data_IF_764856883990
#
_entry.id   IF_764856883990
#
_cell.length_a   1.000
_cell.length_b   1.000
_cell.length_c   1.000
_cell.angle_alpha   90.00
_cell.angle_beta   90.00
_cell.angle_gamma   90.00
#
_symmetry.space_group_name_H-M   'P 1'
#
loop_
_entity.id
_entity.type
_entity.pdbx_description
1 polymer ?
#
# COMPACT_ATOMS: atom_id res chain seq x y z
N UNK A 1 20.04 13.94 -5.59
CA UNK A 1 19.15 13.20 -5.72
C UNK A 1 19.11 12.06 -4.79
N UNK A 2 17.67 11.54 -3.82
CA UNK A 2 18.05 10.91 -2.52
C UNK A 2 18.21 9.05 -3.41
N UNK A 3 19.25 8.63 -2.95
CA UNK A 3 19.70 6.85 -3.24
C UNK A 3 18.85 6.33 -2.79
N UNK A 4 17.59 6.40 -2.59
CA UNK A 4 16.61 5.57 -1.95
C UNK A 4 15.94 4.89 -3.25
N UNK A 5 15.73 3.64 -2.91
CA UNK A 5 14.80 2.53 -3.75
C UNK A 5 13.60 2.71 -3.76
N UNK A 6 12.79 2.55 -4.71
CA UNK A 6 11.22 2.35 -4.35
C UNK A 6 10.85 0.77 -5.21
N UNK A 7 10.27 0.24 -3.86
CA UNK A 7 9.46 -0.74 -4.25
C UNK A 7 8.09 -0.52 -4.15
N UNK A 8 7.42 -0.07 -4.80
CA UNK A 8 5.85 0.29 -4.47
C UNK A 8 4.82 -0.77 -3.82
N UNK A 9 4.27 -0.78 -3.06
CA UNK A 9 2.83 -2.08 -3.00
C UNK A 9 2.11 -1.79 -3.29
N UNK A 10 1.64 -2.95 -4.28
CA UNK A 10 0.74 -2.96 -5.09
C UNK A 10 -0.50 -3.39 -4.68
N UNK A 11 -0.93 -3.38 -3.02
CA UNK A 11 -2.16 -3.80 -2.53
C UNK A 11 -3.08 -2.80 -2.82
N UNK A 12 -2.75 -1.22 -2.99
CA UNK A 12 -3.33 -0.28 -3.55
C UNK A 12 -4.32 0.11 -4.68
N UNK A 13 -3.65 -0.96 -6.32
CA UNK A 13 -4.24 -1.20 -6.78
C UNK A 13 -4.44 -2.38 -7.79
N UNK A 14 -3.45 -3.26 -7.44
CA UNK A 14 -3.84 -4.52 -7.67
C UNK A 14 -3.43 -5.10 -8.86
N UNK A 15 -3.10 -4.12 -9.90
CA UNK A 15 -2.95 -4.52 -11.36
C UNK A 15 -1.85 -4.89 -11.64
N UNK A 16 -1.37 -5.54 -12.52
CA UNK A 16 0.25 -6.51 -12.91
C UNK A 16 0.50 -5.39 -14.11
N UNK A 17 -0.34 -4.73 -14.97
CA UNK A 17 -0.02 -3.64 -16.14
C UNK A 17 0.49 -3.06 -15.00
N UNK A 18 -0.42 -2.21 -14.05
CA UNK A 18 0.72 -0.60 -13.08
C UNK A 18 1.53 -1.45 -12.59
N UNK A 19 1.74 -2.28 -11.87
CA UNK A 19 3.48 -2.97 -11.61
C UNK A 19 4.28 -2.88 -12.51
N UNK A 20 4.29 -3.32 -13.72
CA UNK A 20 5.19 -3.62 -14.64
C UNK A 20 5.83 -2.04 -15.39
N UNK A 21 4.37 -1.09 -15.08
CA UNK A 21 4.98 0.17 -15.57
C UNK A 21 5.84 0.73 -14.54
N UNK A 22 5.41 0.57 -12.94
CA UNK A 22 6.36 1.09 -12.16
C UNK A 22 7.80 0.72 -12.37
N UNK A 23 8.06 -0.64 -12.75
CA UNK A 23 9.64 -1.48 -12.97
C UNK A 23 9.69 -0.72 -13.91
N UNK A 24 9.25 -0.73 -14.99
CA UNK A 24 9.78 0.33 -16.15
C UNK A 24 10.39 1.25 -15.83
N UNK A 25 9.67 2.05 -14.86
CA UNK A 25 9.72 3.64 -14.27
C UNK A 25 11.36 3.35 -13.42
N UNK A 26 11.54 2.33 -12.77
CA UNK A 26 12.65 2.09 -11.79
C UNK A 26 12.22 2.14 -10.59
N UNK A 27 11.26 1.30 -10.48
CA UNK A 27 10.94 0.12 -9.31
C UNK A 27 11.68 -0.84 -9.55
N UNK A 28 12.55 -1.19 -7.82
CA UNK A 28 13.58 -1.91 -7.60
C UNK A 28 12.75 -3.52 -7.71
N UNK A 29 11.49 -3.60 -7.99
CA UNK A 29 10.00 -5.06 -7.50
C UNK A 29 9.12 -4.28 -7.17
N UNK A 30 8.11 -5.16 -6.16
CA UNK A 30 7.12 -4.62 -6.07
C UNK A 30 6.77 -5.25 -4.52
N UNK A 31 5.72 -4.74 -3.82
CA UNK A 31 5.12 -5.43 -2.62
C UNK A 31 4.15 -5.82 -2.36
N UNK A 32 3.68 -6.30 -2.11
CA UNK A 32 2.45 -7.55 -1.75
C UNK A 32 2.14 -7.38 -0.63
N UNK A 33 0.68 -7.81 -0.02
CA UNK A 33 0.11 -7.77 1.49
C UNK A 33 -0.18 -9.38 1.30
N UNK A 34 -0.17 -9.82 0.60
CA UNK A 34 -1.17 -11.45 0.79
C UNK A 34 0.11 -12.69 -0.40
N UNK A 35 -0.07 -13.66 -0.09
CA UNK A 35 0.44 -14.74 -0.78
C UNK A 35 -0.40 -14.60 -2.31
N UNK A 36 -1.44 -14.66 -2.24
CA UNK A 36 -2.40 -14.86 -3.56
C UNK A 36 -2.18 -13.64 -4.61
N UNK A 37 -1.89 -12.64 -3.97
CA UNK A 37 -1.25 -11.06 -4.89
C UNK A 37 -0.28 -11.38 -5.17
N UNK A 38 0.94 -11.79 -4.57
CA UNK A 38 2.14 -12.44 -5.13
C UNK A 38 2.28 -13.40 -6.10
N UNK A 39 1.34 -14.74 -5.89
CA UNK A 39 1.44 -15.29 -6.92
C UNK A 39 0.60 -15.44 -8.19
N UNK A 40 -0.17 -14.28 -8.22
CA UNK A 40 -0.94 -13.46 -9.19
C UNK A 40 0.01 -12.59 -10.07
N UNK A 41 0.90 -12.04 -9.90
CA UNK A 41 1.90 -10.70 -10.23
C UNK A 41 2.90 -11.46 -10.68
N UNK A 42 3.51 -12.98 -9.99
CA UNK A 42 4.46 -13.69 -10.36
C UNK A 42 4.06 -14.38 -12.04
N UNK A 43 2.77 -15.09 -11.81
CA UNK A 43 1.58 -15.09 -13.36
C UNK A 43 1.90 -14.08 -14.35
N UNK A 44 1.70 -13.12 -13.71
CA UNK A 44 1.92 -12.01 -14.72
C UNK A 44 3.16 -11.56 -15.04
N UNK A 45 4.18 -12.22 -14.85
CA UNK A 45 6.19 -11.54 -15.18
C UNK A 45 6.29 -11.32 -14.23
N UNK A 46 6.38 -10.62 -13.07
CA UNK A 46 6.87 -10.26 -12.16
C UNK A 46 7.81 -10.38 -11.54
N UNK A 47 8.88 -10.38 -11.08
CA UNK A 47 10.36 -11.47 -10.64
C UNK A 47 11.00 -10.85 -9.36
N UNK A 48 10.72 -9.66 -8.62
CA UNK A 48 10.76 -10.00 -7.41
C UNK A 48 10.04 -8.74 -6.90
N UNK A 49 9.56 -9.41 -5.47
CA UNK A 49 8.80 -9.71 -5.22
C UNK A 49 9.09 -9.45 -3.05
N UNK A 50 8.70 -9.07 -2.35
CA UNK A 50 8.79 -8.32 -1.07
C UNK A 50 7.21 -8.85 -0.73
N UNK A 51 6.86 -9.88 -0.11
CA UNK A 51 5.63 -10.53 0.65
C UNK A 51 5.65 -9.49 2.31
N UNK A 52 4.95 -8.48 2.59
CA UNK A 52 4.76 -7.45 3.56
C UNK A 52 4.13 -8.28 4.63
N UNK A 53 3.44 -9.34 4.91
CA UNK A 53 3.11 -9.87 5.97
C UNK A 53 3.33 -11.39 5.67
N UNK A 54 3.58 -11.93 7.51
CA UNK A 54 4.32 -12.65 7.59
C UNK A 54 3.29 -14.13 7.27
N UNK A 55 4.01 -14.91 6.48
CA UNK A 55 3.35 -16.47 5.75
C UNK A 55 3.63 -17.50 6.64
N UNK A 56 2.32 -17.94 7.25
CA UNK A 56 1.80 -19.06 8.65
C UNK A 56 0.90 -19.88 8.27
N UNK A 57 1.26 -21.51 8.41
CA UNK A 57 0.50 -22.46 7.93
C UNK A 57 0.80 -23.40 6.84
N UNK A 58 0.83 -24.92 7.04
CA UNK A 58 1.51 -25.76 5.87
C UNK A 58 0.63 -25.26 4.59
N UNK A 59 -0.64 -25.14 4.22
CA UNK A 59 -0.88 -24.83 2.74
C UNK A 59 -0.30 -23.10 2.37
N UNK A 60 0.03 -22.46 2.95
CA UNK A 60 0.19 -21.01 2.65
C UNK A 60 1.76 -21.12 2.27
N UNK A 61 2.48 -22.08 2.89
CA UNK A 61 4.16 -22.39 3.25
C UNK A 61 4.52 -23.40 1.64
N UNK A 62 2.95 -24.59 1.34
CA UNK A 62 3.41 -24.86 0.71
C UNK A 62 3.68 -24.05 -0.77
N UNK A 63 2.48 -23.20 -1.12
CA UNK A 63 2.17 -22.36 -2.11
C UNK A 63 3.36 -21.28 -2.09
N UNK A 64 3.88 -20.80 -0.94
CA UNK A 64 5.43 -20.16 -0.55
C UNK A 64 6.39 -20.66 -1.72
N UNK A 65 6.64 -22.22 -1.00
CA UNK A 65 7.55 -23.03 -1.72
C UNK A 65 8.06 -22.85 -2.98
N UNK A 66 6.59 -22.78 -3.58
CA UNK A 66 6.53 -23.31 -5.45
C UNK A 66 6.75 -21.74 -6.12
N UNK A 67 6.35 -20.98 -5.41
CA UNK A 67 6.03 -19.42 -5.93
C UNK A 67 7.75 -19.29 -6.12
N UNK A 68 8.65 -19.84 -4.86
CA UNK A 68 9.83 -19.17 -4.79
C UNK A 68 10.98 -19.86 -5.87
N UNK A 69 10.48 -20.95 -6.26
CA UNK A 69 11.16 -21.67 -7.75
C UNK A 69 10.67 -20.83 -8.80
N UNK A 70 9.89 -19.48 -8.87
CA UNK A 70 9.44 -19.22 -10.01
C UNK A 70 10.00 -17.84 -10.29
N UNK A 71 9.94 -17.24 -8.97
CA UNK A 71 10.59 -15.66 -8.72
C UNK A 71 11.32 -15.61 -7.64
N UNK A 72 12.06 -14.23 -7.45
CA UNK A 72 12.74 -13.95 -5.89
C UNK A 72 12.00 -13.53 -5.36
N UNK A 73 11.26 -14.02 -4.18
CA UNK A 73 10.21 -13.80 -3.00
C UNK A 73 11.10 -13.19 -1.68
N UNK A 74 11.06 -12.06 -1.76
CA UNK A 74 11.42 -12.07 0.17
C UNK A 74 10.01 -11.89 1.02
N UNK A 75 9.96 -12.59 2.47
CA UNK A 75 9.15 -12.24 3.12
C UNK A 75 9.63 -11.79 4.17
N UNK A 76 8.48 -11.43 5.39
CA UNK A 76 8.70 -10.99 6.99
C UNK A 76 8.60 -11.82 7.74
N UNK A 77 9.16 -11.95 8.71
CA UNK A 77 8.72 -12.66 9.96
C UNK A 77 9.42 -11.56 11.42
N UNK A 78 8.85 -12.01 12.45
CA UNK A 78 8.43 -11.48 13.39
C UNK A 78 8.75 -12.40 14.66
N UNK A 79 9.29 -13.19 14.46
CA UNK A 79 9.44 -14.49 15.27
C UNK A 79 10.17 -15.71 14.83
N UNK A 80 10.95 -15.83 16.32
CA UNK A 80 12.17 -17.46 16.60
C UNK A 80 11.51 -18.68 15.67
N UNK A 81 10.51 -18.70 15.87
CA UNK A 81 9.78 -19.58 16.07
C UNK A 81 9.32 -20.28 14.38
N UNK A 82 9.29 -19.10 13.68
CA UNK A 82 8.93 -19.41 12.34
C UNK A 82 10.47 -20.09 11.06
N UNK A 83 11.69 -19.43 11.92
CA UNK A 83 12.96 -19.76 11.20
C UNK A 83 12.86 -20.81 11.09
N UNK A 84 12.90 -22.35 11.78
CA UNK A 84 13.38 -23.66 11.49
C UNK A 84 12.14 -24.15 10.28
N UNK A 85 10.93 -23.80 10.45
CA UNK A 85 9.64 -23.90 9.49
C UNK A 85 10.20 -23.15 7.96
N UNK A 86 10.85 -22.12 7.82
CA UNK A 86 11.05 -21.66 6.90
C UNK A 86 12.48 -22.36 6.00
N UNK A 87 13.25 -22.41 7.15
CA UNK A 87 14.48 -23.69 6.46
C UNK A 87 14.02 -24.54 5.95
N UNK A 88 12.94 -25.65 6.75
CA UNK A 88 12.49 -26.42 6.16
C UNK A 88 11.93 -26.55 4.42
N UNK A 89 11.16 -25.37 4.42
CA UNK A 89 10.67 -25.22 3.31
C UNK A 89 11.34 -24.94 2.44
N UNK A 90 12.55 -24.02 2.72
CA UNK A 90 13.56 -23.76 1.67
C UNK A 90 14.55 -25.04 1.29
N UNK A 91 14.89 -26.17 2.11
CA UNK A 91 15.63 -27.05 2.07
C UNK A 91 14.30 -27.94 0.81
N UNK A 92 12.88 -28.41 1.19
CA UNK A 92 12.39 -28.90 0.71
C UNK A 92 11.83 -28.47 -0.79
N UNK A 93 11.82 -27.04 -1.38
CA UNK A 93 11.84 -26.48 -2.32
C UNK A 93 13.30 -25.99 -2.93
N UNK A 94 14.38 -26.60 -2.55
CA UNK A 94 15.74 -26.39 -3.05
C UNK A 94 15.73 -25.03 -3.56
N UNK A 95 15.22 -23.85 -2.62
CA UNK A 95 15.66 -22.85 -2.78
C UNK A 95 16.12 -21.84 -1.84
N UNK A 96 16.85 -20.48 -1.64
CA UNK A 96 17.69 -19.74 -1.51
C UNK A 96 16.05 -18.48 -0.98
N UNK A 97 15.37 -18.94 0.73
CA UNK A 97 14.69 -17.68 1.37
C UNK A 97 15.18 -16.58 1.70
N UNK A 98 14.74 -15.38 0.43
CA UNK A 98 15.05 -13.67 1.60
C UNK A 98 14.28 -13.94 2.28
N UNK A 99 14.68 -13.85 3.80
CA UNK A 99 13.73 -13.48 4.65
C UNK A 99 14.10 -11.91 5.84
N UNK A 100 13.22 -11.31 5.90
CA UNK A 100 13.71 -10.07 6.62
C UNK A 100 13.06 -9.92 8.25
N UNK A 101 13.41 -9.20 9.28
CA UNK A 101 13.38 -8.87 10.40
C UNK A 101 11.75 -7.95 10.28
N UNK A 102 10.64 -8.10 10.47
CA UNK A 102 9.67 -7.19 10.99
C UNK A 102 9.87 -6.61 12.11
N UNK A 103 10.31 -4.80 12.42
CA UNK A 103 9.79 -4.42 13.76
C UNK A 103 9.21 -3.71 13.52
N UNK A 104 8.12 -3.80 14.79
CA UNK A 104 7.06 -2.43 15.35
C UNK A 104 7.73 -1.11 15.38
N UNK A 105 7.42 -0.71 14.56
CA UNK A 105 8.01 1.28 15.13
C UNK A 105 7.14 1.88 15.87
N UNK A 106 5.80 1.37 15.91
CA UNK A 106 4.28 2.18 16.75
C UNK A 106 3.27 2.10 15.41
N UNK A 107 2.99 0.75 14.86
CA UNK A 107 2.36 0.31 14.12
C UNK A 107 1.25 -0.19 15.05
N UNK A 108 1.58 -1.30 16.10
CA UNK A 108 1.17 -2.17 17.02
C UNK A 108 0.07 -3.09 15.69
N UNK A 109 0.80 -4.05 15.23
CA UNK A 109 0.12 -5.15 14.33
C UNK A 109 0.95 -6.13 14.70
N UNK A 110 1.83 -6.27 13.24
CA UNK A 110 2.83 -7.45 13.36
C UNK A 110 4.56 -6.72 13.63
N UNK A 111 5.32 -7.45 13.94
CA UNK A 111 6.46 -7.14 14.03
C UNK A 111 7.12 -7.24 15.94
N UNK A 112 8.67 -7.63 16.09
CA UNK A 112 9.04 -7.85 17.31
C UNK A 112 9.47 -6.31 17.85
N UNK A 113 8.99 -6.48 19.02
CA UNK A 113 9.67 -4.65 19.76
C UNK A 113 10.84 -4.08 19.39
N UNK A 114 11.20 -3.14 19.04
CA UNK A 114 12.21 -2.28 19.01
C UNK A 114 13.19 -2.79 20.18
N UNK A 115 14.63 -3.14 19.99
CA UNK A 115 15.77 -3.73 20.70
C UNK A 115 16.60 -5.14 20.49
N UNK A 116 16.66 -5.69 21.30
CA UNK A 116 18.03 -6.36 20.70
C UNK A 116 16.80 -7.68 20.29
N UNK A 117 15.66 -7.75 20.48
CA UNK A 117 14.70 -9.02 19.69
C UNK A 117 15.21 -9.27 18.35
N UNK A 118 14.92 -7.99 17.53
CA UNK A 118 14.91 -8.07 16.18
C UNK A 118 16.92 -8.33 15.44
N UNK A 119 17.94 -8.05 16.13
CA UNK A 119 19.32 -9.00 16.25
C UNK A 119 19.29 -10.45 16.64
N UNK A 120 17.95 -11.07 17.47
CA UNK A 120 18.12 -12.22 17.69
C UNK A 120 17.50 -12.86 16.81
N UNK A 121 16.90 -12.37 16.17
CA UNK A 121 15.89 -13.22 14.90
C UNK A 121 16.59 -13.02 13.61
N UNK A 122 17.38 -11.72 13.27
CA UNK A 122 18.16 -11.81 12.33
C UNK A 122 19.68 -12.85 12.25
N UNK A 123 20.23 -13.46 13.56
CA UNK A 123 21.04 -14.39 13.90
C UNK A 123 20.81 -15.47 13.63
N UNK A 124 19.16 -16.04 14.29
CA UNK A 124 18.56 -17.53 13.90
C UNK A 124 18.66 -17.48 12.19
N UNK A 125 17.82 -16.69 11.46
CA UNK A 125 17.98 -16.73 10.03
C UNK A 125 19.47 -16.70 9.32
N UNK A 126 20.68 -16.13 9.86
CA UNK A 126 21.87 -16.18 9.23
C UNK A 126 21.96 -17.47 9.84
N UNK A 127 21.84 -18.32 11.29
CA UNK A 127 22.22 -19.35 11.20
C UNK A 127 21.73 -21.15 10.12
N UNK A 128 20.91 -20.29 9.61
CA UNK A 128 19.95 -21.52 8.59
C UNK A 128 20.77 -21.06 6.97
N UNK A 129 21.75 -21.79 6.25
CA UNK A 129 22.61 -21.88 5.19
C UNK A 129 21.14 -21.81 4.13
N UNK A 130 20.19 -22.07 4.04
CA UNK A 130 19.00 -22.31 3.19
C UNK A 130 18.27 -20.99 3.32
N UNK A 131 18.32 -20.16 4.23
CA UNK A 131 18.10 -18.90 4.35
C UNK A 131 19.13 -17.55 4.50
N UNK A 132 18.80 -16.31 3.38
CA UNK A 132 19.44 -15.22 3.92
C UNK A 132 18.71 -14.04 4.55
N UNK A 133 19.49 -13.27 5.60
CA UNK A 133 19.11 -12.41 5.95
C UNK A 133 18.87 -11.15 5.05
N UNK A 134 17.34 -10.93 4.63
CA UNK A 134 17.25 -9.78 3.66
C UNK A 134 17.34 -8.42 4.00
N UNK A 135 17.69 -8.24 5.57
CA UNK A 135 17.47 -6.97 6.25
C UNK A 135 16.55 -6.91 7.11
N UNK A 136 15.63 -5.46 7.21
CA UNK A 136 14.57 -4.84 8.16
C UNK A 136 13.42 -4.62 7.35
N UNK A 137 11.98 -4.77 7.83
CA UNK A 137 10.90 -4.23 7.48
C UNK A 137 10.30 -3.00 8.50
N UNK A 138 10.36 -1.81 8.69
CA UNK A 138 10.04 -1.23 9.38
C UNK A 138 8.91 -0.04 9.00
N UNK A 139 7.33 -0.83 9.09
CA UNK A 139 6.53 0.04 8.62
C UNK A 139 5.61 0.96 10.13
N UNK A 140 4.78 2.02 9.44
CA UNK A 140 3.91 3.03 10.57
C UNK A 140 2.96 3.23 9.50
N UNK A 141 2.29 2.79 9.81
CA UNK A 141 0.77 3.03 9.08
C UNK A 141 -0.30 3.58 9.46
N UNK A 142 -0.09 4.11 10.81
CA UNK A 142 -1.02 5.14 11.32
C UNK A 142 -0.58 6.58 11.09
N UNK A 143 0.30 6.75 10.50
CA UNK A 143 0.80 8.23 10.29
C UNK A 143 1.08 8.77 9.22
N UNK A 144 0.42 7.74 8.18
CA UNK A 144 0.39 7.59 6.57
C UNK A 144 -1.08 9.16 7.02
N UNK A 145 -1.61 9.08 7.77
CA UNK A 145 -3.31 10.15 7.64
C UNK A 145 -2.96 10.85 8.31
N UNK A 146 -1.99 11.32 9.45
CA UNK A 146 -1.75 12.69 9.89
C UNK A 146 -1.99 13.77 8.95
N UNK A 147 -3.02 14.62 9.10
CA UNK A 147 -2.89 15.87 8.60
C UNK A 147 -1.92 16.92 8.64
N UNK A 148 -2.07 17.36 9.16
CA UNK A 148 -0.48 18.14 9.80
C UNK A 148 1.04 17.51 9.50
N UNK A 149 2.01 18.40 8.43
CA UNK A 149 3.05 17.92 8.00
C UNK A 149 3.84 18.22 9.45
N UNK A 150 3.61 19.25 9.83
CA UNK A 150 4.66 19.22 10.77
C UNK A 150 4.70 17.98 12.28
N UNK A 151 3.15 17.57 12.47
CA UNK A 151 2.95 16.45 13.67
C UNK A 151 3.27 15.61 12.72
N UNK A 152 2.94 15.18 11.68
CA UNK A 152 3.08 13.86 10.67
C UNK A 152 5.26 13.87 10.81
N UNK A 153 5.60 15.01 10.55
CA UNK A 153 7.48 15.01 10.67
C UNK A 153 7.59 14.34 12.11
N UNK A 154 6.88 14.67 13.41
CA UNK A 154 7.59 14.58 14.37
C UNK A 154 7.24 13.39 14.70
N UNK A 155 6.13 12.48 14.02
CA UNK A 155 5.81 11.05 14.64
C UNK A 155 6.50 9.90 13.65
N UNK A 156 6.84 10.37 12.76
CA UNK A 156 8.29 9.81 11.90
C UNK A 156 9.72 9.90 12.16
N UNK A 157 9.42 10.80 12.73
CA UNK A 157 11.10 10.70 13.21
C UNK A 157 11.23 9.70 14.97
N UNK A 158 9.61 9.86 15.60
CA UNK A 158 9.71 9.07 17.07
C UNK A 158 9.81 7.48 16.67
N UNK A 159 9.25 7.63 15.35
CA UNK A 159 8.83 5.88 14.50
C UNK A 159 10.75 5.72 14.37
N UNK A 160 11.13 6.06 13.58
CA UNK A 160 12.61 6.19 13.17
C UNK A 160 13.41 6.30 14.43
N UNK A 161 13.26 6.74 15.61
CA UNK A 161 14.03 6.58 16.30
C UNK A 161 13.91 5.26 17.08
N UNK A 162 12.90 4.58 17.37
CA UNK A 162 13.02 3.20 17.84
C UNK A 162 13.44 2.28 16.75
N UNK A 163 13.35 2.22 15.48
CA UNK A 163 14.42 1.81 14.84
C UNK A 163 15.67 1.60 14.91
N UNK A 164 16.32 3.48 15.26
CA UNK A 164 17.40 3.34 15.39
C UNK A 164 18.39 2.20 16.94
N UNK A 165 17.27 2.29 17.78
CA UNK A 165 17.14 1.37 18.99
C UNK A 165 17.76 -0.04 18.32
N UNK A 166 17.17 -0.64 18.11
CA UNK A 166 17.46 -1.82 17.07
C UNK A 166 18.56 -1.72 16.32
N UNK A 167 18.98 -0.93 15.10
CA UNK A 167 19.81 -0.77 13.94
C UNK A 167 21.31 -1.24 15.21
N UNK A 168 21.59 -0.03 16.41
CA UNK A 168 22.42 -0.23 17.38
C UNK A 168 23.13 -1.53 17.84
N UNK A 169 22.06 -2.51 17.83
CA UNK A 169 22.79 -4.00 18.55
C UNK A 169 23.32 -4.46 16.96
N UNK A 170 22.58 -4.50 15.66
CA UNK A 170 23.27 -4.80 15.04
C UNK A 170 24.50 -4.10 14.47
N UNK A 171 24.91 -3.28 14.71
CA UNK A 171 26.01 -2.52 14.69
C UNK A 171 27.36 -2.71 15.41
N UNK A 172 26.42 -2.89 16.78
CA UNK A 172 27.70 -3.84 17.69
C UNK A 172 27.38 -4.82 17.33
N UNK A 173 27.06 -6.14 16.84
CA UNK A 173 27.46 -7.38 16.47
C UNK A 173 27.79 -7.55 14.83
N UNK A 174 28.86 -6.02 14.33
CA UNK A 174 28.68 -6.17 12.93
C UNK A 174 28.36 -6.91 11.92
N UNK A 175 26.43 -6.99 12.01
CA UNK A 175 25.80 -7.59 11.19
C UNK A 175 25.15 -6.36 10.36
N UNK A 176 25.65 -6.38 9.01
CA UNK A 176 25.55 -5.31 8.41
C UNK A 176 24.04 -5.16 7.89
N UNK A 177 22.70 -4.51 8.05
CA UNK A 177 21.49 -4.20 7.52
C UNK A 177 21.73 -3.33 6.04
N UNK A 178 21.53 -4.25 4.76
CA UNK A 178 21.70 -3.78 3.83
C UNK A 178 20.59 -3.00 3.06
N UNK A 179 19.44 -3.80 3.45
CA UNK A 179 18.36 -3.28 3.06
C UNK A 179 16.84 -2.79 4.47
N UNK A 180 16.94 -1.55 4.53
CA UNK A 180 15.97 -1.33 5.66
C UNK A 180 14.66 -0.74 4.84
N UNK A 181 13.22 -1.48 4.41
CA UNK A 181 12.54 -0.85 3.75
C UNK A 181 10.56 -0.70 4.83
N UNK A 182 10.60 0.43 4.25
CA UNK A 182 9.46 1.02 4.82
C UNK A 182 8.96 2.49 4.09
N UNK A 183 8.14 3.31 5.16
CA UNK A 183 7.27 4.10 4.86
C UNK A 183 6.06 4.25 3.75
N UNK A 184 5.39 5.15 3.63
CA UNK A 184 4.33 4.92 2.86
C UNK A 184 4.08 6.44 1.80
N UNK A 185 2.93 6.32 1.75
CA UNK A 185 2.75 7.56 0.59
C UNK A 185 2.40 8.49 1.51
N UNK A 186 2.45 9.33 2.73
CA UNK A 186 1.75 10.20 3.52
C UNK A 186 3.30 10.52 4.16
N UNK A 187 4.43 9.69 4.18
CA UNK A 187 5.49 10.11 4.59
C UNK A 187 6.72 10.20 3.41
N UNK A 188 6.53 10.03 2.80
CA UNK A 188 7.66 9.89 1.37
C UNK A 188 8.58 10.83 1.67
N UNK A 189 8.01 12.21 1.42
CA UNK A 189 8.97 13.59 1.61
C UNK A 189 9.47 13.70 2.89
N UNK A 190 9.35 13.13 3.92
CA UNK A 190 10.05 13.07 5.07
C UNK A 190 10.99 11.83 5.03
N UNK A 191 10.60 10.70 4.65
CA UNK A 191 11.39 9.67 4.46
C UNK A 191 12.69 9.39 3.85
N UNK A 192 12.00 10.92 2.81
CA UNK A 192 13.70 10.82 1.59
C UNK A 192 14.72 11.84 2.42
N UNK A 193 14.53 12.75 3.46
CA UNK A 193 15.32 13.64 4.29
C UNK A 193 15.76 12.60 5.41
N UNK A 194 15.57 11.59 5.60
CA UNK A 194 15.77 10.72 7.15
C UNK A 194 17.07 9.58 6.47
N UNK A 195 18.22 9.66 7.49
CA UNK A 195 19.25 8.67 6.74
C UNK A 195 18.82 7.07 6.81
N UNK A 196 17.05 6.71 7.41
CA UNK A 196 16.87 5.67 8.12
C UNK A 196 16.61 4.31 6.93
N UNK A 197 15.45 4.64 6.00
CA UNK A 197 15.14 3.62 5.12
C UNK A 197 16.08 3.92 3.72
N UNK A 198 16.30 2.47 3.25
CA UNK A 198 16.99 2.47 2.31
C UNK A 198 16.31 2.15 0.73
N UNK A 199 14.72 1.63 1.63
CA UNK A 199 13.92 1.39 -0.05
C UNK A 199 12.86 2.26 0.91
N UNK A 200 12.11 2.83 -0.14
CA UNK A 200 10.39 3.52 0.43
C UNK A 200 9.38 2.15 -0.35
N UNK A 201 8.28 1.85 0.27
CA UNK A 201 6.60 1.76 -0.01
C UNK A 201 5.57 2.01 -0.12
N UNK A 202 5.53 3.20 -1.21
CA UNK A 202 4.60 3.60 -1.38
C UNK A 202 3.46 2.95 -2.20
N UNK A 203 2.34 2.79 -1.78
CA UNK A 203 1.00 2.24 -2.55
C UNK A 203 -0.06 3.04 -3.24
N UNK A 204 -0.38 4.00 -2.50
CA UNK A 204 -1.57 5.17 -3.05
C UNK A 204 -1.63 6.12 -3.43
N UNK A 205 0.05 6.73 -4.09
CA UNK A 205 0.36 7.87 -4.71
C UNK A 205 0.16 7.71 -6.39
N UNK A 206 -0.22 6.52 -6.53
CA UNK A 206 -0.71 6.29 -7.98
C UNK A 206 -1.75 6.50 -8.08
N UNK A 207 -2.61 6.26 -7.72
CA UNK A 207 -4.36 6.82 -7.38
C UNK A 207 -4.57 7.67 -6.30
N UNK A 208 -4.31 8.03 -5.44
CA UNK A 208 -4.62 9.22 -4.56
C UNK A 208 -6.01 8.76 -3.91
N UNK A 209 -6.22 9.48 -3.17
CA UNK A 209 -7.64 9.09 -2.85
C UNK A 209 -7.98 10.84 -1.75
N UNK A 210 -9.28 10.98 -1.30
CA UNK A 210 -9.61 12.42 -0.35
C UNK A 210 -8.86 12.25 0.60
N UNK A 211 -8.75 11.36 1.53
CA UNK A 211 -7.86 11.23 2.39
C UNK A 211 -6.07 11.96 2.60
N UNK A 212 -5.77 11.16 1.62
CA UNK A 212 -4.24 11.75 1.29
C UNK A 212 -4.48 13.03 0.96
N UNK A 213 -5.00 13.42 0.11
CA UNK A 213 -5.31 14.98 -0.36
C UNK A 213 -5.63 15.93 0.65
N UNK A 214 -6.27 15.69 1.77
CA UNK A 214 -5.90 16.39 2.99
C UNK A 214 -4.67 16.48 3.60
N UNK A 215 -3.62 15.75 3.52
CA UNK A 215 -1.98 15.83 4.11
C UNK A 215 -1.82 17.21 3.78
N UNK A 216 -1.03 17.79 4.82
CA UNK A 216 -0.08 19.07 3.92
C UNK A 216 1.02 18.55 3.81
N UNK A 217 1.79 18.19 2.90
CA UNK A 217 2.79 18.14 2.12
C UNK A 217 4.22 18.36 2.57
N UNK A 218 4.47 20.04 2.87
CA UNK A 218 5.47 20.80 3.25
C UNK A 218 4.99 21.74 4.27
N UNK A 219 5.83 22.68 4.92
CA UNK A 219 5.48 23.53 5.41
C UNK A 219 4.60 24.56 4.78
N UNK A 220 4.59 24.36 3.62
CA UNK A 220 3.61 25.50 2.39
C UNK A 220 2.50 24.86 2.08
N UNK A 221 2.32 23.90 2.82
CA UNK A 221 0.97 23.13 2.61
C UNK A 221 0.34 22.38 1.40
N UNK A 222 1.09 22.52 0.10
CA UNK A 222 0.73 21.81 -0.83
C UNK A 222 1.77 20.87 -1.74
N UNK A 223 1.70 20.47 -2.73
CA UNK A 223 2.59 19.54 -3.18
C UNK A 223 1.72 19.17 -4.64
N UNK A 224 2.16 20.72 -5.55
CA UNK A 224 2.04 19.78 -7.06
C UNK A 224 2.31 18.59 -7.82
N UNK A 225 3.38 17.92 -7.13
CA UNK A 225 3.91 16.44 -7.94
C UNK A 225 2.81 15.10 -7.54
N UNK A 226 1.99 15.47 -7.06
CA UNK A 226 0.90 14.30 -6.71
C UNK A 226 -0.75 14.97 -7.29
N UNK A 227 -1.16 14.08 -8.37
CA UNK A 227 -2.82 14.17 -8.93
C UNK A 227 -3.44 13.57 -8.28
N UNK A 228 -4.73 13.82 -8.14
CA UNK A 228 -5.69 12.44 -7.97
C UNK A 228 -6.89 12.02 -8.99
N UNK A 229 -5.74 10.95 -9.84
CA UNK A 229 -6.33 10.57 -11.18
C UNK A 229 -7.60 9.41 -11.03
N UNK A 230 -7.56 8.77 -9.91
CA UNK A 230 -9.35 8.02 -9.53
C UNK A 230 -9.92 8.59 -9.14
N UNK A 231 -11.17 8.41 -10.22
CA UNK A 231 -12.50 8.72 -9.77
C UNK A 231 -13.36 7.19 -9.86
N UNK A 232 -14.49 7.27 -9.34
CA UNK A 232 -15.67 5.96 -9.89
C UNK A 232 -16.82 7.32 -10.76
N UNK A 233 -17.05 6.85 -11.86
CA UNK A 233 -17.80 7.57 -12.85
C UNK A 233 -19.53 7.36 -12.30
N UNK A 234 -20.16 7.87 -12.03
CA UNK A 234 -21.51 7.65 -12.03
C UNK A 234 -22.79 8.39 -12.54
N UNK A 235 -23.82 8.05 -12.97
CA UNK A 235 -25.00 8.02 -13.45
C UNK A 235 -25.95 8.83 -12.09
N UNK A 236 -26.85 10.21 -12.74
CA UNK A 236 -27.80 10.76 -12.00
C UNK A 236 -28.86 10.11 -12.34
N UNK A 237 -29.77 9.26 -11.47
CA UNK A 237 -31.10 8.53 -12.02
C UNK A 237 -32.32 8.53 -11.78
N UNK A 238 -32.22 10.12 -10.52
CA UNK A 238 -33.30 10.81 -10.34
C UNK A 238 -32.79 12.26 -9.63
N UNK A 239 -34.27 12.78 -9.84
CA UNK A 239 -33.83 14.23 -9.44
C UNK A 239 -35.74 14.77 -8.40
N UNK A 240 -35.41 14.46 -7.03
CA UNK A 240 -36.54 14.24 -6.39
C UNK A 240 -36.66 15.91 -5.85
N UNK A 241 -35.76 16.44 -5.93
CA UNK A 241 -36.16 17.80 -5.30
C UNK A 241 -35.21 18.88 -6.15
N UNK A 242 -35.17 20.17 -6.39
CA UNK A 242 -34.57 20.87 -7.00
C UNK A 242 -33.03 20.91 -6.84
N UNK A 243 -32.87 21.04 -5.47
CA UNK A 243 -31.19 20.83 -5.25
C UNK A 243 -30.71 19.71 -4.65
N UNK A 244 -31.10 17.92 -5.08
CA UNK A 244 -30.90 16.71 -4.46
C UNK A 244 -30.81 16.15 -5.75
N UNK A 245 -29.87 15.52 -6.38
CA UNK A 245 -30.19 14.25 -7.37
C UNK A 245 -29.84 13.24 -6.24
N UNK A 246 -30.29 11.66 -7.17
CA UNK A 246 -29.42 10.64 -6.63
C UNK A 246 -29.01 10.03 -7.78
N UNK A 247 -27.82 9.08 -7.40
CA UNK A 247 -26.89 8.48 -8.29
C UNK A 247 -26.91 6.81 -7.84
N UNK A 248 -26.48 6.33 -8.92
CA UNK A 248 -25.93 4.70 -8.67
C UNK A 248 -24.79 4.64 -8.26
N UNK A 249 -24.54 5.20 -7.41
CA UNK A 249 -22.80 4.68 -7.02
C UNK A 249 -23.57 4.95 -5.14
N UNK A 250 -23.50 3.39 -4.82
CA UNK A 250 -23.42 3.72 -3.11
C UNK A 250 -22.64 3.02 -3.01
N UNK A 251 -22.47 1.92 -1.17
CA UNK A 251 -21.59 1.43 -0.92
C UNK A 251 -20.83 0.22 -1.69
N UNK A 252 -21.33 0.04 -2.27
CA UNK A 252 -21.33 -1.56 -3.33
C UNK A 252 -20.35 -0.97 -4.68
N UNK A 253 -20.30 0.31 -4.57
CA UNK A 253 -19.08 1.11 -5.49
C UNK A 253 -18.42 2.11 -5.21
N UNK A 254 -18.61 2.49 -3.86
CA UNK A 254 -17.25 3.04 -3.19
C UNK A 254 -17.37 2.75 -1.93
N UNK A 255 -15.93 2.35 -1.07
CA UNK A 255 -16.24 2.06 -0.13
C UNK A 255 -15.98 3.73 0.72
N UNK A 256 -16.45 3.58 2.38
CA UNK A 256 -16.48 4.71 3.22
C UNK A 256 -15.83 4.55 4.69
N UNK A 257 -15.08 3.62 4.61
CA UNK A 257 -13.94 3.22 5.35
C UNK A 257 -13.13 4.68 6.46
N UNK A 258 -13.02 5.36 5.20
CA UNK A 258 -11.81 6.66 5.52
C UNK A 258 -12.85 7.96 4.92
N UNK A 259 -14.48 7.79 5.61
CA UNK A 259 -15.06 9.17 5.06
C UNK A 259 -15.75 8.85 3.96
N UNK A 260 -16.68 9.85 3.66
CA UNK A 260 -17.65 9.94 2.42
C UNK A 260 -16.79 10.35 1.08
N UNK A 261 -17.13 10.46 0.26
CA UNK A 261 -16.03 10.30 -1.28
C UNK A 261 -16.69 12.09 -1.26
N UNK A 262 -16.01 12.96 -2.49
CA UNK A 262 -16.08 14.01 -2.86
C UNK A 262 -16.17 13.81 -4.42
N UNK A 263 -17.79 14.79 -4.88
CA UNK A 263 -17.04 15.10 -6.36
C UNK A 263 -16.38 15.85 -6.98
N UNK A 264 -15.71 15.45 -8.02
CA UNK A 264 -14.69 16.24 -8.46
C UNK A 264 -14.73 17.42 -8.52
N UNK A 265 -15.74 18.30 -8.50
CA UNK A 265 -16.08 19.44 -8.72
C UNK A 265 -15.85 19.96 -7.77
N UNK A 266 -16.27 19.34 -6.46
CA UNK A 266 -15.93 20.08 -4.95
C UNK A 266 -17.03 20.73 -4.26
N UNK A 267 -18.37 21.93 -5.27
CA UNK A 267 -19.34 22.66 -5.29
C UNK A 267 -20.27 21.89 -4.25
N UNK A 268 -20.65 20.71 -4.13
CA UNK A 268 -21.73 19.84 -3.43
C UNK A 268 -21.22 18.75 -2.56
N UNK A 269 -22.41 18.54 -1.24
CA UNK A 269 -22.29 17.42 -0.48
C UNK A 269 -22.77 15.69 -1.23
N UNK A 270 -21.94 14.74 -1.13
CA UNK A 270 -22.28 13.43 -1.58
C UNK A 270 -22.35 12.82 -0.08
N UNK A 271 -23.45 12.02 -0.35
CA UNK A 271 -23.76 11.25 0.82
C UNK A 271 -24.12 9.60 0.07
N UNK A 272 -24.35 8.72 1.34
CA UNK A 272 -24.20 7.52 0.79
C UNK A 272 -26.10 7.40 1.01
N UNK A 273 -27.41 6.91 0.19
CA UNK A 273 -28.44 6.80 0.22
C UNK A 273 -28.71 4.88 0.17
N UNK A 274 -27.56 4.25 0.64
CA UNK A 274 -27.71 2.42 0.70
C UNK A 274 -26.83 2.19 -0.21
N UNK A 275 -26.59 0.34 -0.36
CA UNK A 275 -26.22 0.03 -1.30
C UNK A 275 -25.54 0.39 -2.87
N UNK A 276 -26.64 0.77 -3.41
CA UNK A 276 -26.66 0.95 -4.85
C UNK A 276 -26.83 2.15 -4.83
N UNK A 277 -27.04 3.10 -4.30
CA UNK A 277 -27.49 4.65 -4.64
C UNK A 277 -26.77 5.46 -3.57
N UNK A 278 -26.05 6.58 -4.16
CA UNK A 278 -25.55 7.96 -3.13
C UNK A 278 -26.48 9.30 -3.43
N UNK A 279 -26.10 9.99 -2.88
CA UNK A 279 -27.25 11.43 -2.74
C UNK A 279 -26.09 12.79 -3.27
N UNK A 280 -26.50 13.59 -3.71
CA UNK A 280 -25.40 15.02 -3.95
C UNK A 280 -26.78 16.32 -3.04
N UNK A 281 -26.53 16.52 -2.62
CA UNK A 281 -27.48 17.96 -2.85
C UNK A 281 -26.30 18.82 -2.13
N UNK A 282 -27.29 20.15 -3.21
CA UNK A 282 -26.41 21.44 -3.14
C UNK A 282 -26.93 22.50 -2.27
N UNK A 283 -26.28 23.27 -1.08
CA UNK A 283 -26.26 24.04 -0.66
C UNK A 283 -26.99 25.38 -0.54
N UNK A 284 -27.50 25.12 -2.13
CA UNK A 284 -27.96 26.21 -2.98
C UNK A 284 -29.67 25.59 -3.37
N UNK A 285 -30.26 26.31 -3.36
CA UNK A 285 -31.79 25.82 -4.05
C UNK A 285 -32.12 24.99 -4.74
N UNK A 286 -31.24 24.92 -6.29
CA UNK A 286 -30.88 24.42 -7.10
C UNK A 286 -29.82 23.62 -7.22
N UNK A 287 -29.60 22.59 -7.79
CA UNK A 287 -28.16 21.76 -8.31
C UNK A 287 -28.50 22.07 -9.99
N UNK A 288 -27.10 22.03 -10.76
CA UNK A 288 -27.20 22.11 -12.24
C UNK A 288 -26.50 20.97 -12.63
N UNK A 289 -27.51 19.72 -12.35
CA UNK A 289 -27.48 18.19 -12.40
C UNK A 289 -28.41 17.82 -12.53
N UNK A 290 -29.15 17.23 -13.93
CA UNK A 290 -30.12 16.57 -14.57
C UNK A 290 -30.14 14.66 -14.83
N UNK A 291 -31.13 14.20 -14.89
CA UNK A 291 -31.27 12.68 -15.27
C UNK A 291 -31.06 12.31 -16.37
N UNK A 292 -29.46 11.76 -15.90
CA UNK A 292 -28.70 10.99 -17.13
C UNK A 292 -27.33 11.91 -17.44
N UNK A 293 -27.07 12.98 -16.58
CA UNK A 293 -25.82 13.42 -15.79
C UNK A 293 -24.84 12.86 -15.36
N UNK A 294 -23.49 12.40 -15.63
CA UNK A 294 -22.09 12.10 -15.49
C UNK A 294 -21.64 12.90 -14.23
N UNK A 295 -21.48 11.76 -13.21
CA UNK A 295 -20.76 12.49 -11.85
C UNK A 295 -19.55 12.01 -11.76
N UNK A 296 -18.27 12.31 -12.10
CA UNK A 296 -16.98 11.74 -11.10
C UNK A 296 -16.66 12.05 -9.08
N UNK A 297 -16.79 11.38 -8.76
CA UNK A 297 -16.89 10.69 -7.48
C UNK A 297 -15.25 10.46 -6.94
N UNK A 298 -14.33 11.36 -6.58
CA UNK A 298 -13.52 10.68 -5.47
C UNK A 298 -13.33 9.65 -4.28
N UNK A 299 -12.78 8.58 -4.41
CA UNK A 299 -13.67 7.91 -3.12
C UNK A 299 -12.43 8.67 -1.94
N UNK A 300 -12.99 8.33 -0.63
CA UNK A 300 -12.37 8.60 0.43
C UNK A 300 -11.24 7.85 1.03
N UNK A 301 -10.97 6.16 -0.09
CA UNK A 301 -9.88 5.32 0.35
C UNK A 301 -9.93 4.72 -1.31
N UNK A 302 -8.98 4.83 -1.66
CA UNK A 302 -8.62 4.41 -2.86
C UNK A 302 -8.33 2.40 -3.05
N UNK A 303 -7.44 2.08 -1.54
CA UNK A 303 -7.53 0.28 -2.06
C UNK A 303 -8.34 -0.25 -1.77
N UNK A 304 -9.72 0.31 -0.51
CA UNK A 304 -10.76 -0.19 -0.95
C UNK A 304 -11.57 -0.01 -1.66
N UNK A 305 -11.87 1.14 -2.58
CA UNK A 305 -12.88 1.19 -3.47
C UNK A 305 -12.36 0.68 -4.59
N UNK A 306 -11.30 0.58 -4.98
CA UNK A 306 -11.04 0.04 -6.44
C UNK A 306 -10.65 -1.89 -5.65
N UNK A 307 -10.54 -2.33 -4.60
CA UNK A 307 -11.21 -3.88 -4.72
C UNK A 307 -12.32 -4.45 -4.91
N UNK A 308 -13.10 -3.61 -5.28
CA UNK A 308 -14.98 -3.84 -5.79
C UNK A 308 -14.96 -3.81 -7.20
N UNK A 309 -13.77 -3.43 -7.87
CA UNK A 309 -14.43 -3.18 -9.54
C UNK A 309 -12.90 -4.38 -10.04
N UNK A 310 -13.48 -4.94 -10.98
CA UNK A 310 -12.80 -6.12 -11.95
C UNK A 310 -11.71 -5.27 -13.09
N UNK A 311 -11.90 -3.96 -13.06
CA UNK A 311 -11.22 -3.47 -13.83
C UNK A 311 -11.01 -1.82 -14.06
N UNK A 312 -10.03 -1.08 -14.46
CA UNK A 312 -9.37 0.73 -14.71
C UNK A 312 -10.02 0.52 -15.74
N UNK A 313 -10.47 2.14 -16.23
CA UNK A 313 -10.33 2.91 -17.04
C UNK A 313 -9.63 3.97 -17.38
N UNK A 314 -8.70 3.53 -17.73
CA UNK A 314 -7.46 4.60 -18.37
C UNK A 314 -7.76 6.16 -19.14
N UNK A 315 -8.25 6.85 -18.66
CA UNK A 315 -8.95 7.81 -19.74
C UNK A 315 -7.76 8.63 -20.39
N UNK A 316 -7.42 9.18 -21.78
CA UNK A 316 -6.64 10.62 -21.90
C UNK A 316 -7.47 11.22 -23.00
N UNK A 317 -7.11 12.34 -23.30
CA UNK A 317 -8.12 13.18 -23.73
C UNK A 317 -9.50 12.07 -24.84
N UNK A 318 -9.11 11.30 -26.00
CA UNK A 318 -9.99 11.21 -26.96
C UNK A 318 -9.20 9.37 -26.60
N UNK A 319 -8.99 8.55 -25.76
CA UNK A 319 -9.18 7.32 -25.85
C UNK A 319 -9.20 7.17 -23.96
N UNK A 320 -9.50 5.54 -24.06
CA UNK A 320 -9.15 5.18 -23.16
C UNK A 320 -9.04 3.21 -23.48
N UNK A 321 -8.20 2.81 -21.89
CA UNK A 321 -7.57 1.32 -21.89
C UNK A 321 -8.69 0.94 -20.82
N UNK A 322 -8.74 -0.69 -20.92
CA UNK A 322 -9.55 -0.84 -19.50
C UNK A 322 -8.12 -1.78 -19.34
N UNK A 323 -7.85 -1.68 -17.90
CA UNK A 323 -6.82 -2.17 -17.26
C UNK A 323 -7.45 -3.61 -16.21
N UNK A 324 -7.23 -4.63 -16.22
CA UNK A 324 -7.76 -5.15 -14.63
C UNK A 324 -6.99 -5.04 -13.55
N UNK A 325 -7.90 -5.47 -12.40
CA UNK A 325 -6.79 -5.32 -11.04
C UNK A 325 -7.21 -7.19 -11.14
N UNK A 326 -6.17 -7.47 -11.29
CA UNK A 326 -5.87 -8.88 -11.46
C UNK A 326 -5.93 -9.76 -10.29
N UNK A 327 -5.02 -9.04 -9.18
CA UNK A 327 -5.21 -9.36 -7.64
C UNK A 327 -6.48 -8.64 -7.20
N UNK A 328 -7.59 -8.60 -7.36
CA UNK A 328 -8.74 -8.52 -6.98
C UNK A 328 -9.18 -9.34 -6.10
N UNK A 329 -10.00 -9.64 -4.77
CA UNK A 329 -10.24 -10.29 -4.19
C UNK A 329 -9.54 -11.50 -3.49
N UNK A 330 -7.89 -11.70 -3.93
CA UNK A 330 -6.67 -12.39 -3.95
C UNK A 330 -6.70 -12.09 -2.42
N UNK A 331 -7.18 -12.72 -0.97
CA UNK A 331 -6.72 -12.01 0.08
C UNK A 331 -6.02 -12.75 1.01
N UNK A 332 -6.00 -14.39 -0.01
CA UNK A 332 -5.16 -15.39 1.01
C UNK A 332 -4.16 -15.41 0.87
#
# INVERSE_FOLDING_TARGET
>A
ANNKKLRPHIKAHKSVELAKIQIQKGAVGICCSKLAEAETMVEGGIKDILITSPIVGAIKLDRLGKLSQKANISIVTDSKTQIPILSELANKYQIQLNVLVEIDIGQGRCGVQPGVGALEIAQEIIHYPSLNFGGIQAYHGKLQGIKSFKERTNEVQVAMQKLSTSLEYFKNKQILVKTITGGGTGSFLIDLKLPFLTELQPGSYVTMDCNYSQNEWDEAGKLDLITQPLSVLSTVISKPQPNKVILDAGWKSISNDAGTPKTKNGSDSFDFAGDEHGVITSNKDYIDLEIGDQVELIPSHCDTTINLYDHFYLVSANHYRKLAIDARGKIT
#
